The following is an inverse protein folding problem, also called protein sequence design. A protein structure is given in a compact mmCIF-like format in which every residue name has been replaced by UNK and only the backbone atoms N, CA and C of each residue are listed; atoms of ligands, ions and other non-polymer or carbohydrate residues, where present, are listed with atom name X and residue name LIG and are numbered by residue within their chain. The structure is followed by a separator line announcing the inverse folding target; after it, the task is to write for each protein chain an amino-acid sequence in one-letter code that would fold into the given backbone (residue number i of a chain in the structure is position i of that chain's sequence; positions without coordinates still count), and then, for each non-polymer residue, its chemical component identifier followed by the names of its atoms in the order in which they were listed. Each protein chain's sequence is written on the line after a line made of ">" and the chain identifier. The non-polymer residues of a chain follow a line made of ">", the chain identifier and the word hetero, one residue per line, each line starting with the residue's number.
data_IF_171172604704
#
_entry.id   IF_171172604704
#
_cell.length_a   1.000
_cell.length_b   1.000
_cell.length_c   1.000
_cell.angle_alpha   90.00
_cell.angle_beta   90.00
_cell.angle_gamma   90.00
#
_symmetry.space_group_name_H-M   'P 1'
#
loop_
_entity.id
_entity.type
_entity.pdbx_description
1 polymer ?
#
# COMPACT_ATOMS: atom_id res chain seq x y z
N UNK A 1 12.90 -17.58 4.13
CA UNK A 1 12.00 -18.65 3.31
C UNK A 1 11.11 -17.75 2.09
N UNK A 2 9.77 -16.97 2.81
CA UNK A 2 9.13 -16.38 2.29
C UNK A 2 9.63 -15.17 1.16
N UNK A 3 10.68 -14.69 1.88
CA UNK A 3 10.87 -12.99 1.99
C UNK A 3 11.89 -13.34 0.58
N UNK A 4 12.77 -15.02 0.80
CA UNK A 4 13.70 -15.30 -0.60
C UNK A 4 12.77 -15.13 -1.65
N UNK A 5 11.91 -16.04 -1.37
CA UNK A 5 10.91 -16.56 -2.86
C UNK A 5 10.15 -14.89 -3.42
N UNK A 6 9.76 -14.12 -2.55
CA UNK A 6 9.39 -12.94 -3.29
C UNK A 6 10.53 -12.06 -4.12
N UNK A 7 11.62 -12.54 -3.63
CA UNK A 7 12.45 -11.75 -4.00
C UNK A 7 13.10 -12.06 -5.41
N UNK A 8 12.94 -13.25 -5.35
CA UNK A 8 13.23 -14.05 -6.59
C UNK A 8 12.81 -13.71 -7.63
N UNK A 9 11.19 -13.90 -7.46
CA UNK A 9 10.20 -13.39 -8.24
C UNK A 9 9.97 -12.19 -8.72
N UNK A 10 10.29 -11.22 -7.83
CA UNK A 10 10.64 -9.68 -8.21
C UNK A 10 12.20 -9.57 -9.41
N UNK A 11 13.39 -10.55 -9.01
CA UNK A 11 14.11 -10.56 -10.07
C UNK A 11 13.71 -11.20 -11.32
N UNK A 12 13.13 -12.24 -11.21
CA UNK A 12 12.72 -12.79 -12.56
C UNK A 12 11.82 -11.57 -13.70
N UNK A 13 10.73 -10.96 -12.84
CA UNK A 13 10.18 -9.67 -13.54
C UNK A 13 10.98 -9.08 -14.31
N UNK A 14 12.00 -8.59 -13.27
CA UNK A 14 13.37 -7.62 -14.18
C UNK A 14 13.99 -7.89 -14.91
N UNK A 15 14.20 -9.41 -14.59
CA UNK A 15 15.09 -9.74 -16.09
C UNK A 15 14.36 -10.07 -17.05
N UNK A 16 13.30 -10.52 -17.45
CA UNK A 16 12.13 -9.70 -18.87
C UNK A 16 12.15 -8.86 -19.21
N UNK A 17 12.56 -7.84 -18.37
CA UNK A 17 12.69 -6.02 -19.15
C UNK A 17 14.25 -6.12 -19.12
N UNK A 18 15.40 -6.66 -20.17
CA UNK A 18 16.35 -6.53 -19.96
C UNK A 18 16.91 -5.26 -20.62
N UNK A 19 15.84 -4.37 -21.63
CA UNK A 19 16.12 -3.60 -22.87
C UNK A 19 15.35 -2.23 -22.10
N UNK A 20 15.61 -1.25 -21.62
CA UNK A 20 14.98 0.16 -21.32
C UNK A 20 14.26 0.39 -22.45
N UNK A 21 12.77 0.69 -22.43
CA UNK A 21 11.58 0.83 -23.44
C UNK A 21 11.26 2.48 -22.73
N UNK A 22 11.07 3.18 -23.39
CA UNK A 22 10.66 4.45 -23.21
C UNK A 22 9.17 4.92 -23.07
N UNK A 23 8.77 5.05 -22.65
CA UNK A 23 7.03 5.41 -22.16
C UNK A 23 6.88 6.61 -22.36
N UNK A 24 5.54 6.97 -22.96
CA UNK A 24 4.84 8.49 -22.66
C UNK A 24 4.02 8.75 -21.66
N UNK A 25 4.36 9.44 -20.30
CA UNK A 25 3.50 9.77 -19.80
C UNK A 25 2.67 10.94 -19.28
N UNK A 26 1.63 11.62 -20.11
CA UNK A 26 0.81 12.19 -19.82
C UNK A 26 -0.37 12.92 -18.50
N UNK A 27 0.26 13.84 -18.03
CA UNK A 27 -0.39 14.34 -16.69
C UNK A 27 -1.89 15.16 -17.16
N UNK A 28 -2.75 14.32 -16.14
CA UNK A 28 -4.46 14.67 -16.68
C UNK A 28 -4.90 15.62 -15.34
N UNK A 29 -4.06 16.07 -14.66
CA UNK A 29 -4.11 16.93 -13.03
C UNK A 29 -4.76 18.22 -13.56
N UNK A 30 -5.54 18.87 -12.33
CA UNK A 30 -6.18 20.50 -12.32
C UNK A 30 -4.54 21.41 -12.45
N UNK A 31 -3.74 20.94 -11.85
CA UNK A 31 -2.58 21.75 -11.72
C UNK A 31 -1.47 21.24 -12.86
N UNK A 32 -0.57 21.57 -13.33
CA UNK A 32 0.24 21.54 -15.08
C UNK A 32 -0.49 20.39 -15.47
N UNK A 33 -1.74 20.86 -16.50
CA UNK A 33 -2.16 20.19 -17.03
C UNK A 33 -1.36 19.82 -18.22
N UNK A 34 -1.27 18.20 -18.96
CA UNK A 34 -0.55 18.38 -20.41
C UNK A 34 0.51 18.48 -20.32
N UNK A 35 1.49 18.20 -18.93
CA UNK A 35 2.79 17.74 -18.57
C UNK A 35 3.09 16.40 -19.26
N UNK A 36 4.07 16.10 -19.93
CA UNK A 36 4.49 14.74 -20.60
C UNK A 36 5.75 14.41 -19.90
N UNK A 37 5.41 12.97 -19.41
CA UNK A 37 7.04 12.65 -18.98
C UNK A 37 7.66 11.31 -19.59
N UNK A 38 8.51 11.62 -19.91
CA UNK A 38 9.69 10.58 -20.39
C UNK A 38 10.08 9.39 -19.52
N UNK A 39 9.77 8.13 -19.24
CA UNK A 39 9.82 7.17 -18.30
C UNK A 39 10.11 6.26 -18.98
N UNK A 40 10.75 5.02 -17.62
CA UNK A 40 11.24 3.64 -18.45
C UNK A 40 9.99 2.81 -18.28
N UNK A 41 9.58 2.37 -19.14
CA UNK A 41 8.79 1.01 -19.03
C UNK A 41 9.23 0.12 -17.93
N UNK A 42 8.42 -0.88 -17.12
CA UNK A 42 8.47 -1.51 -16.24
C UNK A 42 9.74 -0.94 -15.26
N UNK A 43 9.66 -0.18 -14.82
CA UNK A 43 10.64 0.56 -13.97
C UNK A 43 11.03 1.61 -12.89
N UNK A 44 10.38 3.05 -14.04
CA UNK A 44 9.63 4.00 -13.55
C UNK A 44 8.04 3.57 -13.19
N UNK A 45 7.93 4.69 -11.61
CA UNK A 45 6.63 4.77 -11.38
C UNK A 45 5.51 5.83 -11.35
N UNK A 46 4.66 6.07 -10.61
CA UNK A 46 3.80 6.84 -10.33
C UNK A 46 4.50 7.85 -9.84
N UNK A 47 5.68 7.75 -8.55
CA UNK A 47 5.92 8.10 -7.71
C UNK A 47 7.09 9.02 -7.82
N UNK A 48 7.87 8.36 -9.07
CA UNK A 48 8.77 8.59 -10.29
C UNK A 48 8.67 10.16 -10.79
N UNK A 49 7.07 9.93 -11.48
CA UNK A 49 6.71 10.93 -12.14
C UNK A 49 6.39 11.93 -11.12
N UNK A 50 5.83 11.75 -10.18
CA UNK A 50 5.52 12.75 -8.74
C UNK A 50 6.82 13.86 -8.49
N UNK A 51 8.08 13.25 -8.54
CA UNK A 51 9.41 13.68 -8.36
C UNK A 51 9.76 14.56 -9.26
N UNK A 52 9.05 14.55 -10.44
CA UNK A 52 9.41 15.24 -11.68
C UNK A 52 8.95 17.02 -11.37
N UNK A 53 7.53 16.80 -10.44
CA UNK A 53 6.90 17.90 -10.13
C UNK A 53 7.26 18.67 -9.61
N UNK A 54 7.40 18.43 -8.18
CA UNK A 54 7.69 18.84 -6.96
C UNK A 54 7.41 17.56 -5.81
N UNK A 55 8.17 17.95 -4.34
CA UNK A 55 7.91 17.64 -3.62
C UNK A 55 6.78 17.64 -2.82
N UNK A 56 6.18 18.51 -3.68
CA UNK A 56 4.32 18.04 -2.86
C UNK A 56 3.62 17.12 -3.19
N UNK A 57 3.73 16.87 -4.52
CA UNK A 57 3.40 15.91 -4.85
C UNK A 57 3.77 14.63 -4.17
N UNK A 58 5.24 14.47 -4.05
CA UNK A 58 5.61 13.20 -3.50
C UNK A 58 4.80 13.23 -1.76
N UNK A 59 4.82 13.85 -1.42
CA UNK A 59 4.46 13.97 -0.08
C UNK A 59 2.63 13.72 0.21
N UNK A 60 1.83 14.31 -0.86
CA UNK A 60 0.74 14.29 -1.10
C UNK A 60 -0.11 13.35 -2.04
N UNK A 61 0.38 12.65 -2.55
CA UNK A 61 -0.20 12.02 -3.90
C UNK A 61 0.14 10.49 -3.19
N UNK A 62 -0.91 10.10 -2.84
CA UNK A 62 -1.30 8.41 -1.98
C UNK A 62 -1.79 7.39 -2.72
N UNK A 63 -2.48 7.74 -4.15
CA UNK A 63 -2.76 6.89 -4.94
C UNK A 63 -2.63 7.72 -6.67
N UNK A 64 -2.14 6.98 -7.61
CA UNK A 64 -2.35 7.31 -8.97
C UNK A 64 -3.36 6.69 -9.75
N UNK A 65 -4.35 7.42 -10.43
CA UNK A 65 -5.12 7.00 -11.46
C UNK A 65 -4.01 6.99 -12.52
N UNK A 66 -4.44 5.65 -13.57
CA UNK A 66 -3.47 5.17 -14.47
C UNK A 66 -4.85 4.82 -15.41
N UNK A 67 -4.83 5.55 -16.51
CA UNK A 67 -5.90 5.65 -17.69
C UNK A 67 -7.36 5.44 -16.93
N UNK A 68 -7.74 5.95 -15.68
CA UNK A 68 -8.89 6.03 -14.74
C UNK A 68 -9.00 4.58 -13.88
N UNK A 69 -7.31 4.27 -14.13
CA UNK A 69 -7.71 2.58 -13.08
C UNK A 69 -6.74 3.22 -11.51
N UNK A 70 -7.50 2.72 -10.61
CA UNK A 70 -6.33 3.20 -9.18
C UNK A 70 -5.02 2.01 -9.50
N UNK A 71 -4.15 2.70 -9.05
CA UNK A 71 -2.96 2.56 -9.41
C UNK A 71 -1.82 3.13 -8.11
N UNK A 72 -0.74 1.83 -7.31
CA UNK A 72 -0.20 2.31 -6.28
C UNK A 72 1.10 2.97 -6.89
N UNK A 73 1.21 3.95 -5.54
CA UNK A 73 2.47 4.98 -6.52
C UNK A 73 3.85 4.50 -6.75
N UNK A 74 4.05 2.97 -6.21
CA UNK A 74 5.62 2.44 -6.25
C UNK A 74 5.44 1.20 -7.06
N UNK A 75 3.98 1.26 -7.93
CA UNK A 75 3.75 0.10 -8.96
C UNK A 75 4.16 0.83 -10.14
N UNK A 76 5.43 -0.59 -10.78
CA UNK A 76 5.75 0.17 -11.70
C UNK A 76 4.74 0.26 -13.46
N UNK A 77 5.29 1.46 -14.36
CA UNK A 77 4.30 1.55 -15.19
C UNK A 77 4.19 0.40 -16.45
N UNK A 78 3.37 0.07 -17.24
CA UNK A 78 3.65 -0.86 -18.21
C UNK A 78 3.62 -0.35 -19.40
N UNK A 79 2.71 0.81 -20.05
CA UNK A 79 2.94 1.36 -21.01
C UNK A 79 2.28 2.96 -21.02
N UNK A 80 2.59 3.52 -22.45
CA UNK A 80 2.10 5.01 -22.15
C UNK A 80 0.98 5.18 -21.43
N UNK A 81 0.46 6.02 -20.62
CA UNK A 81 -0.61 6.07 -19.93
C UNK A 81 -1.17 7.74 -19.88
N UNK A 82 -2.13 8.11 -19.90
CA UNK A 82 -2.44 9.14 -18.51
C UNK A 82 -2.37 9.01 -17.22
N UNK A 83 -1.78 9.95 -16.60
CA UNK A 83 -1.71 9.56 -14.82
C UNK A 83 -2.04 11.17 -14.41
N UNK A 84 -3.17 10.55 -13.25
CA UNK A 84 -3.93 11.65 -12.21
C UNK A 84 -3.50 11.43 -11.04
N UNK A 85 -2.77 12.30 -10.01
CA UNK A 85 -2.49 11.89 -8.80
C UNK A 85 -3.61 12.14 -7.62
N UNK A 86 -3.99 11.24 -6.56
CA UNK A 86 -4.91 11.36 -6.17
C UNK A 86 -4.68 11.88 -4.71
N UNK A 87 -4.88 12.19 -4.01
CA UNK A 87 -4.77 12.68 -2.36
C UNK A 87 -6.70 12.67 -1.12
N UNK A 88 -6.56 12.45 -0.63
CA UNK A 88 -6.94 13.11 0.87
C UNK A 88 -8.19 13.46 0.82
N UNK A 89 -7.56 15.21 -0.13
CA UNK A 89 -8.37 16.19 0.34
C UNK A 89 -9.02 16.40 -1.78
N UNK A 90 -9.21 15.50 -2.39
CA UNK A 90 -9.98 15.55 -3.49
C UNK A 90 -11.35 15.33 -3.34
N UNK A 91 -12.07 16.00 -4.46
CA UNK A 91 -14.07 15.80 -4.53
C UNK A 91 -14.19 14.39 -4.23
N UNK A 92 -13.92 13.49 -4.80
CA UNK A 92 -14.26 12.06 -4.73
C UNK A 92 -12.71 11.30 -4.08
N UNK A 93 -12.39 11.43 -2.86
CA UNK A 93 -11.73 10.70 -2.04
C UNK A 93 -11.83 8.74 -2.11
N UNK A 94 -13.14 8.44 -2.64
CA UNK A 94 -13.44 6.80 -2.31
C UNK A 94 -12.25 6.08 -2.55
N UNK A 95 -11.80 5.79 -3.63
CA UNK A 95 -10.66 5.21 -3.71
C UNK A 95 -9.51 5.39 -3.08
N UNK A 96 -8.85 6.18 -2.41
CA UNK A 96 -7.69 6.52 -1.65
C UNK A 96 -8.54 6.22 -0.33
N UNK A 97 -9.78 6.05 0.07
CA UNK A 97 -9.94 5.73 1.66
C UNK A 97 -9.79 4.29 1.48
N UNK A 98 -10.93 3.85 0.23
CA UNK A 98 -10.06 1.74 -0.18
C UNK A 98 -9.02 1.77 0.82
N UNK A 99 -8.12 2.36 -0.34
CA UNK A 99 -6.59 1.79 -0.21
C UNK A 99 -5.90 2.10 0.83
N UNK A 100 -6.46 3.02 1.68
CA UNK A 100 -5.68 3.07 2.34
C UNK A 100 -6.25 2.17 4.27
N UNK A 101 -7.87 2.36 4.10
CA UNK A 101 -8.29 1.23 4.65
C UNK A 101 -7.87 -0.40 4.54
N UNK A 102 -7.61 -0.77 3.40
CA UNK A 102 -7.10 -1.57 3.17
C UNK A 102 -5.76 -1.92 3.67
N UNK A 103 -4.80 -1.17 3.29
CA UNK A 103 -3.26 -0.64 4.07
C UNK A 103 -3.67 -1.23 5.66
N UNK A 104 -4.38 -0.27 6.36
CA UNK A 104 -4.76 -0.54 8.18
C UNK A 104 -4.54 -1.87 8.47
N UNK A 105 -5.36 -2.84 7.57
CA UNK A 105 -5.78 -4.14 8.01
C UNK A 105 -4.71 -4.71 8.02
N UNK A 106 -3.77 -4.76 6.42
CA UNK A 106 -2.80 -5.56 5.93
C UNK A 106 -1.32 -4.89 7.20
N UNK A 107 -1.57 -3.84 7.84
CA UNK A 107 -0.80 -3.54 9.06
C UNK A 107 -1.04 -4.33 10.39
N UNK A 108 -2.20 -4.04 10.39
CA UNK A 108 -2.90 -5.00 11.73
C UNK A 108 -2.60 -6.31 11.72
N UNK A 109 -2.86 -6.96 10.77
CA UNK A 109 -2.29 -8.41 10.53
C UNK A 109 -0.94 -9.01 10.68
N UNK A 110 0.05 -8.15 10.36
CA UNK A 110 1.69 -7.75 10.49
C UNK A 110 1.83 -7.97 12.18
N UNK A 111 1.02 -6.71 12.72
CA UNK A 111 1.32 -6.79 14.10
C UNK A 111 0.79 -7.65 14.92
N UNK A 112 -0.60 -8.60 14.87
CA UNK A 112 -1.20 -9.52 15.50
C UNK A 112 -0.02 -10.66 15.64
N UNK A 113 0.44 -11.38 13.95
CA UNK A 113 1.36 -12.41 13.66
C UNK A 113 2.53 -12.02 15.01
N UNK A 114 2.90 -11.16 15.14
CA UNK A 114 4.04 -10.34 16.25
C UNK A 114 3.74 -10.06 17.97
N UNK A 115 2.14 -10.44 17.94
CA UNK A 115 1.83 -10.26 18.98
C UNK A 115 1.99 -11.06 20.45
N UNK A 116 1.64 -12.31 19.47
CA UNK A 116 1.31 -13.29 20.51
C UNK A 116 2.79 -14.00 20.89
N UNK A 117 2.91 -15.16 21.38
CA UNK A 117 4.60 -15.46 21.84
C UNK A 117 4.51 -16.89 20.81
N UNK A 118 5.92 -17.34 20.27
CA UNK A 118 5.90 -17.98 19.72
C UNK A 118 5.12 -19.55 19.72
N UNK A 119 4.77 -20.03 21.36
CA UNK A 119 4.06 -21.37 21.37
C UNK A 119 2.76 -20.90 20.93
N UNK A 120 2.22 -19.62 20.65
CA UNK A 120 0.74 -19.66 19.90
C UNK A 120 0.79 -19.65 19.03
N UNK A 121 -0.02 -20.61 17.95
CA UNK A 121 -0.21 -20.76 16.54
C UNK A 121 -1.26 -19.24 16.25
N UNK A 122 -0.78 -18.31 15.24
CA UNK A 122 -1.52 -17.46 14.91
C UNK A 122 -1.42 -17.53 13.20
N UNK A 123 -2.91 -17.85 12.68
CA UNK A 123 -3.40 -17.68 11.68
C UNK A 123 -4.51 -16.72 11.06
N UNK A 124 -3.59 -15.81 10.37
CA UNK A 124 -4.19 -14.71 9.10
C UNK A 124 -5.14 -15.14 8.28
N UNK A 125 -6.42 -15.01 8.06
CA UNK A 125 -7.24 -15.54 7.23
C UNK A 125 -7.76 -14.24 6.19
N UNK A 126 -8.16 -13.32 6.57
CA UNK A 126 -8.38 -12.44 5.66
C UNK A 126 -8.60 -11.34 6.03
N UNK A 127 -8.50 -10.06 5.36
CA UNK A 127 -9.16 -8.57 5.50
C UNK A 127 -10.42 -8.83 4.82
N UNK A 128 -11.48 -8.35 5.10
CA UNK A 128 -12.55 -8.24 4.65
C UNK A 128 -13.20 -6.70 3.94
N UNK A 129 -13.98 -6.67 3.13
CA UNK A 129 -14.18 -5.10 2.58
C UNK A 129 -14.71 -4.99 3.30
N UNK A 130 -14.68 -3.61 3.91
CA UNK A 130 -15.76 -2.85 4.92
C UNK A 130 -15.97 -1.68 4.57
N UNK A 131 -16.79 -1.42 4.51
CA UNK A 131 -16.84 0.41 3.70
C UNK A 131 -16.52 1.28 5.07
N UNK A 132 -15.88 2.52 4.22
CA UNK A 132 -15.48 3.46 4.99
C UNK A 132 -15.92 4.06 6.18
N UNK A 133 -17.79 4.00 5.69
CA UNK A 133 -18.64 4.69 6.40
C UNK A 133 -18.91 4.33 8.04
N UNK A 134 -18.17 2.29 8.48
CA UNK A 134 -18.27 1.95 9.51
C UNK A 134 -17.75 2.42 10.01
N UNK A 135 -16.58 3.35 10.20
CA UNK A 135 -15.64 3.37 11.06
C UNK A 135 -14.62 2.18 11.42
N UNK A 136 -14.44 1.41 10.70
CA UNK A 136 -13.95 0.54 11.47
C UNK A 136 -12.94 -0.30 10.17
N UNK A 137 -11.48 -0.66 10.64
CA UNK A 137 -11.01 -1.84 9.57
C UNK A 137 -11.29 -3.25 10.32
N UNK A 138 -11.35 -4.07 9.50
CA UNK A 138 -11.54 -5.46 10.50
C UNK A 138 -10.08 -6.38 9.44
N UNK A 139 -9.20 -7.45 10.32
CA UNK A 139 -8.76 -8.40 9.78
C UNK A 139 -9.17 -10.02 10.69
N UNK A 140 -9.41 -11.00 9.52
CA UNK A 140 -9.94 -11.87 10.37
C UNK A 140 -9.25 -13.41 10.84
N UNK A 141 -8.66 -13.85 11.93
CA UNK A 141 -7.44 -14.32 12.55
C UNK A 141 -8.28 -15.32 13.26
N UNK A 142 -7.65 -16.27 13.59
CA UNK A 142 -7.66 -17.56 13.95
C UNK A 142 -6.64 -17.51 15.30
N UNK A 143 -6.65 -18.00 15.91
CA UNK A 143 -5.98 -18.50 17.10
C UNK A 143 -5.90 -19.71 17.77
N UNK A 144 -4.66 -20.07 18.56
CA UNK A 144 -4.44 -21.38 18.89
C UNK A 144 -5.86 -21.80 19.75
N UNK A 145 -5.89 -22.56 19.91
CA UNK A 145 -7.59 -22.91 20.60
C UNK A 145 -7.31 -23.01 21.99
N UNK A 146 -5.99 -22.98 22.62
CA UNK A 146 -5.86 -22.62 24.01
C UNK A 146 -5.96 -21.54 24.25
N UNK A 147 -6.03 -20.52 23.24
CA UNK A 147 -7.03 -19.42 23.43
C UNK A 147 -8.51 -19.14 23.14
N UNK A 148 -9.10 -20.07 22.69
CA UNK A 148 -10.58 -19.83 22.28
C UNK A 148 -11.19 -19.31 22.86
N UNK A 149 -10.74 -19.28 24.71
CA UNK A 149 -11.70 -18.02 25.73
C UNK A 149 -11.52 -17.02 26.35
N UNK A 150 -9.79 -17.09 25.81
CA UNK A 150 -9.26 -15.95 25.95
C UNK A 150 -9.73 -14.73 25.38
N UNK A 151 -9.82 -13.51 26.39
CA UNK A 151 -10.34 -11.98 25.62
C UNK A 151 -9.30 -11.23 25.95
N UNK A 152 -8.88 -10.67 24.91
CA UNK A 152 -7.69 -9.34 25.41
C UNK A 152 -8.43 -8.24 26.35
N UNK A 153 -7.58 -7.65 27.04
CA UNK A 153 -7.46 -6.57 28.04
C UNK A 153 -7.33 -4.91 27.46
N UNK A 154 -7.74 -4.51 28.32
CA UNK A 154 -7.98 -2.96 28.06
C UNK A 154 -5.97 -2.54 27.48
N UNK A 155 -5.15 -3.14 28.75
CA UNK A 155 -3.29 -3.40 28.50
C UNK A 155 -3.10 -3.35 27.49
N UNK A 156 -3.49 -4.56 26.97
CA UNK A 156 -3.00 -5.81 25.79
C UNK A 156 -3.13 -4.79 24.26
N UNK A 157 -4.52 -4.04 24.27
CA UNK A 157 -4.75 -3.53 23.15
C UNK A 157 -4.20 -1.92 23.28
N UNK A 158 -4.09 -1.56 24.23
CA UNK A 158 -2.94 -0.14 24.40
C UNK A 158 -1.78 -0.28 23.70
N UNK A 159 -0.99 -1.47 24.26
CA UNK A 159 0.33 -2.44 23.37
C UNK A 159 0.43 -2.49 22.61
N UNK A 160 -0.92 -3.20 22.10
CA UNK A 160 -0.72 -3.71 20.36
C UNK A 160 -0.52 -2.10 19.57
N UNK A 161 -1.23 -1.12 20.07
CA UNK A 161 -1.22 0.51 19.51
C UNK A 161 0.11 0.96 19.78
N UNK A 162 0.83 0.79 20.74
CA UNK A 162 2.14 1.56 21.08
C UNK A 162 3.30 0.56 19.85
N UNK A 163 2.89 -0.94 19.81
CA UNK A 163 3.81 -1.68 18.41
C UNK A 163 3.80 -0.81 17.61
N UNK A 164 2.59 -0.27 17.21
CA UNK A 164 2.43 0.59 15.88
C UNK A 164 3.52 2.08 15.62
N UNK A 165 3.31 2.53 16.89
CA UNK A 165 4.54 3.48 17.23
C UNK A 165 6.03 3.34 17.45
N UNK A 166 6.41 2.02 18.13
CA UNK A 166 7.78 2.23 18.07
C UNK A 166 8.47 1.61 16.84
N UNK A 167 7.70 1.00 15.61
CA UNK A 167 8.28 0.57 14.50
C UNK A 167 8.25 2.16 13.61
N UNK A 168 7.75 3.47 14.08
CA UNK A 168 7.99 4.70 13.62
C UNK A 168 9.12 5.31 14.28
N UNK A 169 10.12 4.91 15.17
CA UNK A 169 10.96 5.91 15.87
C UNK A 169 12.36 5.12 15.54
N UNK A 170 12.70 3.94 14.40
CA UNK A 170 13.44 3.72 14.06
C UNK A 170 14.25 3.65 12.70
N UNK A 171 13.95 5.21 12.09
CA UNK A 171 13.85 5.90 10.88
C UNK A 171 14.89 6.87 11.00
#
# INVERSE_FOLDING_TARGET
>A
MQNDLFNKEKNRQLSLTPRTEKIEVKHVGKTDPGTMFVMNKNVSTPYSCAMHLSEWYCRKSILALVDGQPWDMYKPLTKSCEIKFLTFKDRDPGEVNKAYWRSCAMMMGCVIERAFKDEYMVSLVRAPEIPVIAGAFCYDVVLDKRLDEWMPTKGERSETGRKKERERGKR
#
